data_IF_778565115978
#
_entry.id   IF_778565115978
#
_cell.length_a   1.000
_cell.length_b   1.000
_cell.length_c   1.000
_cell.angle_alpha   90.00
_cell.angle_beta   90.00
_cell.angle_gamma   90.00
#
_symmetry.space_group_name_H-M   'P 1'
#
loop_
_entity.id
_entity.type
_entity.pdbx_description
1 polymer ?
#
# COMPACT_ATOMS: atom_id res chain seq x y z
N UNK A 1 2.85 -6.14 15.26
CA UNK A 1 2.37 -5.33 14.72
C UNK A 1 2.75 -5.31 13.07
N UNK A 2 1.31 -5.24 12.51
CA UNK A 2 1.28 -5.51 10.95
C UNK A 2 2.38 -4.17 10.14
N UNK A 3 3.57 -4.60 9.37
CA UNK A 3 4.18 -3.57 8.96
C UNK A 3 3.66 -3.38 7.24
N UNK A 4 2.90 -4.27 6.60
CA UNK A 4 1.94 -3.45 5.22
C UNK A 4 1.25 -2.09 5.34
N UNK A 5 1.77 -1.92 3.79
CA UNK A 5 0.73 -0.67 4.03
C UNK A 5 -0.13 -0.47 2.61
N UNK A 6 -1.34 -0.12 2.91
CA UNK A 6 -1.75 0.52 1.91
C UNK A 6 -1.58 1.38 1.29
N UNK A 7 -1.66 2.17 -0.06
CA UNK A 7 -1.91 3.47 -1.07
C UNK A 7 -3.25 3.25 -1.65
N UNK A 8 -4.69 3.81 -1.18
CA UNK A 8 -5.89 3.95 -1.79
C UNK A 8 -5.81 4.94 -2.36
N UNK A 9 -6.70 5.04 -3.29
CA UNK A 9 -7.44 5.77 -4.18
C UNK A 9 -7.64 6.02 -5.38
N UNK A 10 -8.25 7.03 -6.20
CA UNK A 10 -8.53 6.96 -7.51
C UNK A 10 -7.12 7.23 -8.22
N UNK A 11 -7.43 7.12 -9.81
CA UNK A 11 -6.31 7.38 -10.60
C UNK A 11 -5.92 9.01 -10.23
N UNK A 12 -4.91 8.98 -10.37
CA UNK A 12 -4.37 10.87 -10.77
C UNK A 12 -4.07 11.46 -9.50
N UNK A 13 -4.45 11.01 -8.24
CA UNK A 13 -4.66 11.38 -6.94
C UNK A 13 -3.21 11.79 -6.26
N UNK A 14 -2.26 10.64 -6.55
CA UNK A 14 -1.15 11.24 -6.42
C UNK A 14 -0.48 9.67 -5.36
N UNK A 15 -1.19 8.58 -5.73
CA UNK A 15 -0.38 7.17 -5.24
C UNK A 15 0.88 6.55 -5.83
N UNK A 16 0.96 6.75 -7.02
CA UNK A 16 1.98 6.68 -7.34
C UNK A 16 3.30 7.72 -6.99
N UNK A 17 3.21 8.92 -6.81
CA UNK A 17 3.94 9.34 -6.13
C UNK A 17 4.94 9.13 -5.18
N UNK A 18 3.31 8.82 -3.79
CA UNK A 18 4.08 8.04 -2.65
C UNK A 18 4.61 6.68 -2.68
N UNK A 19 4.04 5.49 -3.59
CA UNK A 19 4.69 4.58 -3.95
C UNK A 19 6.47 5.05 -4.25
N UNK A 20 6.68 5.64 -5.05
CA UNK A 20 8.06 6.05 -5.67
C UNK A 20 8.65 6.57 -4.62
N UNK A 21 8.08 8.08 -3.85
CA UNK A 21 8.92 8.46 -2.57
C UNK A 21 8.91 7.46 -1.48
N UNK A 22 8.21 6.45 -0.85
CA UNK A 22 8.60 5.40 -0.45
C UNK A 22 9.72 4.87 -0.42
N UNK A 23 9.62 3.88 -2.01
CA UNK A 23 10.75 3.24 -2.22
C UNK A 23 11.94 4.01 -1.89
N UNK A 24 11.95 5.52 -2.55
CA UNK A 24 13.55 5.67 -2.59
C UNK A 24 14.17 6.50 -0.99
N UNK A 25 12.65 6.55 -0.31
CA UNK A 25 13.12 7.01 1.08
C UNK A 25 13.64 5.49 1.72
N UNK A 26 12.95 4.25 1.59
CA UNK A 26 13.45 3.26 2.35
C UNK A 26 15.05 2.97 1.59
N UNK A 27 15.17 3.17 0.72
CA UNK A 27 16.66 2.86 0.27
C UNK A 27 17.86 3.93 0.80
N UNK A 28 17.47 5.23 1.00
CA UNK A 28 18.04 6.17 1.35
C UNK A 28 18.14 6.25 2.95
N UNK A 29 17.40 5.65 3.75
CA UNK A 29 17.54 5.45 5.40
C UNK A 29 17.36 4.25 5.75
N UNK A 30 17.46 3.02 4.95
CA UNK A 30 17.55 1.77 5.59
C UNK A 30 18.39 1.26 4.38
N UNK A 31 18.75 1.37 3.28
CA UNK A 31 19.33 0.66 2.75
C UNK A 31 18.69 -0.49 2.39
N UNK A 32 17.21 -0.43 1.69
CA UNK A 32 16.26 -1.60 1.69
C UNK A 32 15.89 -1.32 -0.18
N UNK A 33 16.05 -2.29 -0.74
CA UNK A 33 16.01 -2.54 -2.03
C UNK A 33 14.33 -2.64 -2.33
N UNK A 34 14.08 -1.67 -3.43
CA UNK A 34 12.65 -2.17 -3.71
C UNK A 34 12.24 -3.52 -4.70
N UNK A 35 11.48 -4.42 -4.77
CA UNK A 35 11.40 -4.95 -5.78
C UNK A 35 9.61 -4.91 -5.89
N UNK A 36 9.40 -4.29 -7.35
CA UNK A 36 8.05 -3.44 -7.81
C UNK A 36 7.38 -4.64 -8.68
N UNK A 37 6.51 -4.67 -8.62
CA UNK A 37 4.78 -5.21 -9.69
C UNK A 37 4.41 -3.79 -10.79
N UNK A 38 4.56 -3.40 -11.52
CA UNK A 38 4.20 -2.53 -12.42
C UNK A 38 4.37 -2.59 -13.63
N UNK A 39 2.87 -2.90 -14.12
CA UNK A 39 3.14 -3.23 -15.88
C UNK A 39 3.21 -2.23 -16.53
N UNK A 40 3.41 -0.54 -16.36
CA UNK A 40 3.24 0.77 -16.85
C UNK A 40 5.05 1.01 -17.32
N UNK A 41 5.57 0.01 -16.67
CA UNK A 41 7.45 -0.10 -16.94
C UNK A 41 7.71 1.39 -15.80
N UNK A 42 7.14 2.36 -15.39
CA UNK A 42 7.94 3.52 -14.90
C UNK A 42 9.04 3.61 -14.53
N UNK A 43 9.28 4.45 -14.21
CA UNK A 43 10.92 4.91 -13.88
C UNK A 43 11.07 4.88 -12.12
N UNK A 44 11.62 3.84 -11.82
CA UNK A 44 11.24 3.87 -10.02
C UNK A 44 12.65 3.90 -9.30
N UNK A 45 13.48 4.75 -10.18
CA UNK A 45 15.31 4.58 -9.33
C UNK A 45 15.86 3.55 -9.43
N UNK A 46 16.92 3.14 -9.55
CA UNK A 46 17.90 2.37 -9.84
C UNK A 46 17.91 1.56 -8.42
N UNK A 47 17.75 1.61 -7.29
CA UNK A 47 17.46 0.72 -6.22
C UNK A 47 16.40 0.18 -6.41
N UNK A 48 15.39 -0.36 -7.62
CA UNK A 48 14.36 -0.52 -7.66
C UNK A 48 14.63 -1.70 -8.73
N UNK A 49 13.97 -3.20 -8.53
CA UNK A 49 13.88 -4.26 -9.81
C UNK A 49 12.47 -4.32 -9.70
N UNK A 50 11.94 -3.68 -10.95
CA UNK A 50 10.49 -3.56 -11.55
C UNK A 50 10.38 -4.76 -13.01
N UNK A 51 9.35 -5.44 -12.20
CA UNK A 51 8.54 -6.86 -12.83
C UNK A 51 7.14 -6.26 -14.25
N UNK A 52 7.00 -6.96 -14.91
CA UNK A 52 5.50 -7.12 -15.28
C UNK A 52 5.30 -8.14 -15.79
N UNK A 53 5.85 -9.39 -15.20
CA UNK A 53 5.36 -10.56 -15.31
C UNK A 53 5.40 -10.91 -13.68
N UNK A 54 4.16 -11.11 -13.52
CA UNK A 54 3.38 -11.78 -12.22
C UNK A 54 4.23 -13.15 -11.38
N UNK A 55 4.71 -14.06 -12.55
CA UNK A 55 5.28 -14.99 -11.88
C UNK A 55 6.88 -15.00 -11.25
N UNK A 56 7.07 -14.20 -12.10
CA UNK A 56 8.65 -13.66 -11.59
C UNK A 56 8.99 -12.77 -10.87
N UNK A 57 8.28 -11.77 -10.80
CA UNK A 57 7.57 -11.01 -9.70
C UNK A 57 7.34 -11.53 -8.08
N UNK A 58 6.70 -12.28 -8.13
CA UNK A 58 6.59 -13.64 -7.23
C UNK A 58 7.98 -14.40 -6.79
N UNK A 59 8.09 -14.35 -7.53
CA UNK A 59 9.79 -15.53 -7.16
C UNK A 59 10.56 -14.44 -6.54
N UNK A 60 10.92 -13.71 -7.43
CA UNK A 60 11.51 -12.54 -6.85
C UNK A 60 11.49 -12.05 -5.65
N UNK A 61 10.07 -11.97 -5.34
CA UNK A 61 9.69 -11.28 -3.72
C UNK A 61 9.83 -12.95 -2.17
N UNK A 62 9.79 -14.48 -3.19
CA UNK A 62 10.60 -15.27 -2.15
C UNK A 62 11.86 -15.12 -2.19
N UNK A 63 12.51 -15.09 -3.43
CA UNK A 63 14.20 -15.05 -3.32
C UNK A 63 14.65 -14.18 -2.54
N UNK A 64 14.66 -13.18 -2.84
CA UNK A 64 15.09 -11.51 -1.84
C UNK A 64 14.83 -11.94 -0.21
N UNK A 65 15.83 -11.37 0.42
CA UNK A 65 15.20 -10.77 1.73
C UNK A 65 15.08 -9.18 2.05
N UNK A 66 14.51 -8.40 2.86
CA UNK A 66 14.87 -7.33 3.82
C UNK A 66 14.21 -6.54 2.62
N UNK A 67 13.53 -6.17 1.45
CA UNK A 67 12.84 -5.56 0.44
C UNK A 67 11.55 -5.16 1.41
N UNK A 68 11.74 -3.74 0.17
CA UNK A 68 10.38 -3.41 0.36
C UNK A 68 9.39 -3.24 -1.21
N UNK A 69 8.52 -3.90 -1.51
CA UNK A 69 7.71 -4.52 -1.70
C UNK A 69 6.28 -4.21 -2.00
N UNK A 70 6.35 -3.22 -3.69
CA UNK A 70 5.07 -2.54 -4.34
C UNK A 70 4.70 -3.07 -5.21
N UNK A 71 3.33 -3.41 -5.28
CA UNK A 71 2.57 -3.81 -5.64
C UNK A 71 1.23 -2.54 -6.56
N UNK A 72 1.88 -1.88 -7.50
CA UNK A 72 1.02 -0.84 -8.43
C UNK A 72 -0.23 -1.63 -8.89
N UNK A 73 -0.98 -0.54 -9.22
CA UNK A 73 -2.29 -1.37 -9.44
C UNK A 73 -2.62 -2.71 -9.21
N UNK A 74 -2.89 -3.06 -7.92
CA UNK A 74 -3.08 -4.12 -7.13
C UNK A 74 -4.30 -5.07 -7.84
N UNK A 75 -5.27 -4.12 -7.43
CA UNK A 75 -6.64 -4.19 -8.03
C UNK A 75 -6.82 -4.83 -9.70
N UNK A 76 -5.93 -4.57 -10.33
CA UNK A 76 -6.21 -4.81 -11.78
C UNK A 76 -5.21 -6.21 -12.32
N UNK A 77 -4.43 -6.64 -11.18
CA UNK A 77 -3.41 -8.08 -11.77
C UNK A 77 -3.51 -9.25 -10.54
N UNK A 78 -4.38 -8.48 -9.22
CA UNK A 78 -3.99 -9.39 -8.30
C UNK A 78 -5.97 -9.49 -7.64
N UNK A 79 -6.82 -8.83 -7.97
CA UNK A 79 -8.13 -9.08 -7.83
C UNK A 79 -8.28 -10.13 -6.96
N UNK A 80 -8.71 -9.96 -5.88
CA UNK A 80 -9.29 -11.03 -5.22
C UNK A 80 -8.31 -12.12 -5.11
N UNK A 81 -7.25 -12.27 -5.58
CA UNK A 81 -6.29 -13.62 -5.83
C UNK A 81 -5.56 -13.98 -4.38
N UNK A 82 -6.05 -15.37 -4.01
CA UNK A 82 -5.94 -16.27 -2.99
C UNK A 82 -4.52 -16.33 -3.35
N UNK A 83 -3.48 -16.40 -4.39
CA UNK A 83 -2.07 -16.98 -4.24
C UNK A 83 -1.12 -15.88 -3.82
N UNK A 84 -1.77 -14.52 -4.01
CA UNK A 84 -0.55 -13.30 -3.20
C UNK A 84 -1.16 -13.47 -1.78
N UNK A 85 -2.36 -14.23 -1.14
CA UNK A 85 -2.31 -14.02 0.25
C UNK A 85 -1.31 -14.48 1.26
N UNK A 86 -0.30 -15.10 0.73
CA UNK A 86 0.73 -15.43 1.37
C UNK A 86 1.88 -14.47 1.63
N UNK A 87 1.54 -13.52 0.58
CA UNK A 87 2.38 -11.85 0.58
C UNK A 87 2.40 -10.92 1.64
N UNK A 88 1.22 -11.15 2.05
CA UNK A 88 0.08 -10.11 3.34
C UNK A 88 0.38 -10.71 4.19
N UNK A 89 0.47 -11.94 4.82
CA UNK A 89 0.80 -12.87 5.81
C UNK A 89 2.07 -13.47 5.98
N UNK A 90 2.90 -13.69 5.41
CA UNK A 90 3.88 -14.09 5.14
C UNK A 90 5.22 -13.63 4.61
N UNK A 91 5.59 -12.85 4.31
CA UNK A 91 6.79 -11.99 3.71
C UNK A 91 7.26 -11.00 4.91
N UNK A 92 6.22 -11.19 6.05
CA UNK A 92 7.29 -9.92 7.18
C UNK A 92 8.23 -11.00 7.49
N UNK A 93 8.10 -12.35 7.85
CA UNK A 93 9.23 -13.65 8.03
C UNK A 93 10.30 -13.56 7.16
N UNK A 94 10.98 -12.79 5.84
CA UNK A 94 11.92 -12.57 5.27
C UNK A 94 12.38 -10.50 5.46
N UNK A 95 11.49 -10.41 6.37
CA UNK A 95 11.68 -9.22 6.87
C UNK A 95 11.58 -7.63 5.59
N UNK A 96 10.54 -8.10 4.80
CA UNK A 96 9.59 -7.17 3.93
C UNK A 96 8.50 -6.32 4.27
N UNK A 97 8.78 -5.00 3.72
CA UNK A 97 7.56 -4.49 3.45
C UNK A 97 6.90 -4.00 2.14
N UNK A 98 5.51 -4.50 2.64
CA UNK A 98 4.47 -4.53 1.85
C UNK A 98 3.64 -3.64 1.39
N UNK A 99 3.50 -2.87 0.26
CA UNK A 99 2.54 -2.28 -0.03
C UNK A 99 1.42 -2.46 -1.08
N UNK A 100 0.42 -2.43 -0.96
CA UNK A 100 -0.16 -2.97 -1.76
C UNK A 100 -1.07 -1.32 -1.90
N UNK A 101 -1.35 -1.09 -3.88
CA UNK A 101 -1.60 0.07 -4.29
C UNK A 101 -2.85 -0.16 -4.80
N UNK A 102 -4.04 0.43 -4.95
CA UNK A 102 -5.14 0.00 -5.24
C UNK A 102 -6.12 1.28 -5.51
N UNK A 103 -6.93 1.38 -6.93
CA UNK A 103 -8.48 2.14 -6.58
C UNK A 103 -9.33 1.71 -5.94
N UNK A 104 -9.57 0.91 -5.69
CA UNK A 104 -10.72 0.52 -4.67
C UNK A 104 -10.07 -0.47 -3.70
N UNK A 105 -11.01 -0.37 -2.91
CA UNK A 105 -10.46 -0.71 -1.34
C UNK A 105 -11.07 -2.31 -1.38
N UNK A 106 -12.35 -2.52 -1.97
CA UNK A 106 -12.49 -3.78 -1.82
C UNK A 106 -11.88 -5.00 -2.89
N UNK A 107 -11.11 -4.67 -3.85
CA UNK A 107 -10.19 -5.57 -4.75
C UNK A 107 -9.31 -6.44 -3.77
N UNK A 108 -8.83 -5.60 -2.61
CA UNK A 108 -8.22 -6.71 -2.19
C UNK A 108 -9.02 -7.60 -0.64
N UNK A 109 -8.80 -9.05 -0.76
CA UNK A 109 -9.71 -9.90 0.37
C UNK A 109 -9.70 -9.73 1.47
N UNK A 110 -10.75 -9.52 2.24
CA UNK A 110 -10.84 -9.28 3.71
C UNK A 110 -9.38 -9.61 4.42
N UNK A 111 -8.98 -11.02 4.08
CA UNK A 111 -7.70 -11.51 4.86
C UNK A 111 -5.91 -10.47 4.69
N UNK A 112 -6.60 -9.82 3.33
CA UNK A 112 -5.29 -9.07 2.59
C UNK A 112 -5.64 -7.77 3.86
N UNK A 113 -6.74 -7.16 3.87
CA UNK A 113 -6.53 -5.66 4.21
C UNK A 113 -6.39 -5.91 5.31
N UNK A 114 -7.29 -7.12 6.27
CA UNK A 114 -6.34 -7.21 7.57
C UNK A 114 -5.11 -7.37 8.10
N UNK A 115 -4.72 -7.97 7.19
CA UNK A 115 -2.78 -7.45 6.94
C UNK A 115 -2.32 -5.75 7.05
N UNK A 116 -3.20 -5.27 6.78
CA UNK A 116 -2.78 -3.34 6.51
C UNK A 116 -2.35 -2.75 7.94
N UNK A 117 -1.28 -2.43 8.21
CA UNK A 117 -1.08 -1.81 9.53
C UNK A 117 -0.94 0.02 9.07
N UNK A 118 -0.73 0.04 7.96
CA UNK A 118 -0.55 1.73 7.72
C UNK A 118 -1.46 1.66 6.19
N UNK A 119 -2.34 3.10 6.18
CA UNK A 119 -2.82 3.78 5.08
C UNK A 119 -2.64 5.12 4.78
N UNK A 120 -2.33 5.38 3.06
CA UNK A 120 -2.25 6.35 2.18
C UNK A 120 -3.06 6.32 1.92
N UNK A 121 -4.46 7.11 2.62
CA UNK A 121 -5.88 6.96 2.12
C UNK A 121 -6.30 7.97 1.47
N UNK A 122 -6.40 8.68 -0.13
CA UNK A 122 -6.35 9.54 -0.61
C UNK A 122 -8.38 9.44 -0.77
N UNK A 123 -8.60 10.31 -1.95
CA UNK A 123 -10.39 11.01 -1.93
C UNK A 123 -10.72 9.03 -2.05
N UNK A 124 -12.05 8.71 -1.39
CA UNK A 124 -12.82 7.74 -1.90
C UNK A 124 -14.39 8.15 -1.73
N UNK A 125 -15.15 7.23 -2.76
CA UNK A 125 -16.70 7.21 -2.39
C UNK A 125 -16.69 7.09 -0.94
N UNK A 126 -18.02 7.45 -0.61
CA UNK A 126 -18.95 7.14 0.76
C UNK A 126 -19.04 5.83 0.58
N UNK A 127 -19.26 4.87 -0.02
CA UNK A 127 -19.40 3.56 0.34
C UNK A 127 -18.22 2.81 0.30
N UNK A 128 -16.69 3.17 -0.31
CA UNK A 128 -15.40 2.82 0.12
C UNK A 128 -14.66 3.13 1.54
N UNK A 129 -15.35 4.66 1.80
CA UNK A 129 -14.91 5.03 3.08
C UNK A 129 -15.62 4.51 4.00
N UNK A 130 -16.96 4.26 3.97
CA UNK A 130 -18.09 3.44 5.45
C UNK A 130 -16.84 2.05 5.49
N UNK A 131 -16.65 1.46 4.31
CA UNK A 131 -16.39 -0.07 4.22
C UNK A 131 -15.10 -0.18 5.15
N UNK A 132 -14.10 0.85 4.55
CA UNK A 132 -12.62 1.32 5.24
C UNK A 132 -12.84 1.62 6.78
N UNK A 133 -13.45 2.63 7.33
CA UNK A 133 -14.01 3.07 8.31
C UNK A 133 -14.52 2.14 9.39
N UNK A 134 -15.49 1.39 9.16
CA UNK A 134 -15.90 -0.09 9.30
C UNK A 134 -14.43 -1.36 10.06
N UNK A 135 -14.19 -1.31 8.98
CA UNK A 135 -12.85 -2.30 9.01
C UNK A 135 -11.76 -1.93 9.83
N UNK A 136 -11.64 -0.69 9.66
CA UNK A 136 -10.43 0.14 10.75
C UNK A 136 -11.13 0.44 11.83
N UNK A 137 -12.23 0.32 12.42
CA UNK A 137 -13.35 0.68 13.93
C UNK A 137 -13.43 1.78 13.89
N UNK A 138 -13.14 3.11 13.11
CA UNK A 138 -12.55 4.66 13.08
C UNK A 138 -13.19 5.61 12.03
N UNK A 139 -14.55 6.16 12.23
CA UNK A 139 -15.17 6.87 11.48
C UNK A 139 -14.32 7.94 11.02
N UNK A 140 -13.44 8.04 11.42
CA UNK A 140 -12.67 9.52 11.53
C UNK A 140 -12.24 9.55 9.69
N UNK A 141 -12.09 8.00 9.35
CA UNK A 141 -11.87 7.91 8.01
C UNK A 141 -13.21 8.40 6.65
N UNK A 142 -13.87 8.64 7.55
CA UNK A 142 -15.00 9.06 6.85
C UNK A 142 -14.83 10.40 5.57
N UNK A 143 -13.59 11.36 6.36
CA UNK A 143 -12.86 12.43 5.95
C UNK A 143 -12.45 12.38 4.27
N UNK A 144 -11.77 11.11 3.97
CA UNK A 144 -11.08 10.55 2.73
C UNK A 144 -12.37 10.46 2.05
N UNK A 145 -13.49 11.20 1.91
CA UNK A 145 -14.77 11.44 1.16
C UNK A 145 -14.82 12.91 0.57
N UNK A 146 -14.28 13.89 1.67
CA UNK A 146 -14.23 15.59 1.10
C UNK A 146 -12.34 16.26 0.58
N UNK A 147 -11.10 14.50 0.79
CA UNK A 147 -10.15 14.92 0.53
C UNK A 147 -9.83 15.67 -1.33
N UNK A 148 -9.16 17.01 -1.25
CA UNK A 148 -9.00 17.49 -2.29
C UNK A 148 -7.77 16.69 -3.00
N UNK A 149 -7.69 17.25 -4.29
CA UNK A 149 -6.32 16.03 -5.18
C UNK A 149 -5.25 16.17 -4.73
N UNK A 150 -3.99 15.44 -4.27
CA UNK A 150 -2.80 15.58 -3.63
C UNK A 150 -2.79 14.93 -2.11
N UNK A 151 -4.26 15.52 -1.39
CA UNK A 151 -4.21 15.39 -0.10
C UNK A 151 -4.45 13.59 0.59
N UNK A 152 -4.20 13.40 1.47
CA UNK A 152 -4.67 11.85 1.97
C UNK A 152 -4.45 12.14 3.57
N UNK A 153 -5.24 11.26 4.16
CA UNK A 153 -5.03 10.64 4.96
C UNK A 153 -4.03 9.69 5.48
N UNK A 154 -3.23 9.90 6.30
CA UNK A 154 -2.35 8.92 7.30
C UNK A 154 -2.83 8.47 8.22
N UNK A 155 -2.87 7.04 8.08
CA UNK A 155 -3.21 6.35 9.19
C UNK A 155 -2.78 4.84 9.10
N UNK A 156 -2.20 4.47 10.97
CA UNK A 156 -1.40 3.78 11.21
C UNK A 156 -2.73 3.18 12.62
N UNK A 157 -2.53 1.70 12.42
CA UNK A 157 -2.75 0.88 13.60
C UNK A 157 -2.19 1.19 14.34
N UNK A 158 -2.59 1.17 16.28
CA UNK A 158 -1.93 1.42 17.49
C UNK A 158 -1.81 -0.16 17.56
N UNK A 159 -0.41 -0.04 18.06
CA UNK A 159 -0.22 -1.51 18.84
C UNK A 159 -0.13 -1.18 20.71
N UNK A 160 -0.45 0.25 20.65
CA UNK A 160 -0.16 0.16 22.39
C UNK A 160 -0.69 1.63 22.39
N UNK A 161 -1.57 2.31 21.98
CA UNK A 161 -2.51 3.19 22.41
C UNK A 161 -4.09 3.34 22.10
N UNK A 162 -4.71 3.98 23.02
CA UNK A 162 -6.72 3.50 22.57
C UNK A 162 -7.66 3.28 21.60
N UNK A 163 -6.91 3.82 20.27
CA UNK A 163 -5.94 4.83 19.24
C UNK A 163 -5.95 5.58 18.18
N UNK A 164 -6.36 4.92 16.91
CA UNK A 164 -5.63 4.91 15.61
C UNK A 164 -5.21 5.88 15.55
N UNK A 165 -3.84 6.43 14.88
CA UNK A 165 -2.94 7.64 14.83
C UNK A 165 -3.63 7.76 13.11
N UNK A 166 -4.40 9.33 13.13
CA UNK A 166 -4.66 9.74 11.49
C UNK A 166 -4.53 10.92 11.74
N UNK A 167 -3.28 11.25 10.73
CA UNK A 167 -2.84 12.42 10.43
C UNK A 167 -3.08 13.04 8.93
N UNK A 168 -3.53 14.39 8.86
CA UNK A 168 -3.41 14.45 7.08
C UNK A 168 -2.49 15.42 6.86
N UNK A 169 -1.54 14.94 5.35
CA UNK A 169 -1.21 15.15 4.72
C UNK A 169 -0.97 15.47 3.43
N UNK A 170 -0.56 16.60 2.99
CA UNK A 170 -0.38 16.79 1.56
C UNK A 170 0.89 16.78 0.55
N UNK A 171 0.56 16.72 -1.14
CA UNK A 171 2.26 16.86 -1.55
C UNK A 171 1.85 17.68 -2.41
N UNK A 172 3.67 18.26 -2.42
CA UNK A 172 3.45 19.27 -3.58
C UNK A 172 2.91 19.30 -4.26
N UNK A 173 2.21 20.41 -5.24
CA UNK A 173 1.17 20.43 -6.27
C UNK A 173 2.54 20.52 -7.72
#
# INVERSE_FOLDING_TARGET
MSIHVGIIGPSLFGKSHVGKRLSLTYWQRERRRSIVFDTRSANWGNHSLVFTDKAKFLEACWRYRSCAVFCDDFGDHFERDKEVTPMFTSLRHQFHQLHAMTHVWQDMLPKQRNQLGTLFLFWQTRESAESIAREWSDSRLLESTRLPKYEFLHCRKHADAPNHIITRGRFPA
#
